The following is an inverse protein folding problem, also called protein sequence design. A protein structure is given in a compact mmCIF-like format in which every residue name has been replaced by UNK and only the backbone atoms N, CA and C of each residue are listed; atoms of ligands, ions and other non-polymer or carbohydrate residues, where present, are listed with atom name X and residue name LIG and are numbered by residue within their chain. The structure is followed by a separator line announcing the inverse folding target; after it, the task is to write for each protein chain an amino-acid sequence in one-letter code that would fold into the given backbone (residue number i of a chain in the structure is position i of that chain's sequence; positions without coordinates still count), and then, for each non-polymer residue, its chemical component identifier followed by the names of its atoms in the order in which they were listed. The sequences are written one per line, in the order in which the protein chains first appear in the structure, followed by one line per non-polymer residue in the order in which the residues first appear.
data_IF_229729919024
#
_entry.id   IF_229729919024
#
_cell.length_a   1.000
_cell.length_b   1.000
_cell.length_c   1.000
_cell.angle_alpha   90.00
_cell.angle_beta   90.00
_cell.angle_gamma   90.00
#
_symmetry.space_group_name_H-M   'P 1'
#
loop_
_entity.id
_entity.type
_entity.pdbx_description
1 polymer ?
#
# COMPACT_ATOMS: atom_id res chain seq x y z
N UNK A 1 -13.24 -16.15 10.63
CA UNK A 1 -12.35 -15.19 10.55
C UNK A 1 -12.98 -14.26 9.46
N UNK A 2 -13.84 -14.51 8.77
CA UNK A 2 -14.48 -13.28 7.83
C UNK A 2 -15.96 -13.16 8.30
N UNK A 3 -16.42 -13.47 9.60
CA UNK A 3 -17.50 -13.09 10.16
C UNK A 3 -18.57 -11.81 10.30
N UNK A 4 -17.37 -10.76 10.05
CA UNK A 4 -17.51 -9.41 10.09
C UNK A 4 -17.62 -8.63 8.94
N UNK A 5 -17.30 -9.24 7.32
CA UNK A 5 -16.87 -9.01 5.81
C UNK A 5 -19.12 -9.20 5.42
N UNK A 6 -19.39 -8.26 6.10
CA UNK A 6 -21.15 -8.37 5.32
C UNK A 6 -21.38 -6.83 4.67
N UNK A 7 -22.24 -6.96 3.90
CA UNK A 7 -23.07 -6.01 3.15
C UNK A 7 -23.17 -4.62 4.06
N UNK A 8 -23.45 -4.93 5.17
CA UNK A 8 -23.38 -3.97 6.47
C UNK A 8 -22.56 -3.42 6.88
N UNK A 9 -21.54 -3.88 6.65
CA UNK A 9 -19.85 -3.22 7.20
C UNK A 9 -19.96 -2.04 5.99
N UNK A 10 -20.31 -1.85 4.63
CA UNK A 10 -20.20 -0.68 4.36
C UNK A 10 -20.69 0.51 4.46
N UNK A 11 -20.20 1.82 5.12
CA UNK A 11 -21.53 2.89 5.72
C UNK A 11 -22.42 3.31 4.70
N UNK A 12 -23.05 2.50 4.82
CA UNK A 12 -24.17 3.53 3.54
C UNK A 12 -24.78 4.92 4.08
N UNK A 13 -24.62 4.83 5.27
CA UNK A 13 -25.32 6.47 6.06
C UNK A 13 -24.11 7.34 5.65
N UNK A 14 -23.10 7.30 5.41
CA UNK A 14 -22.24 8.32 5.35
C UNK A 14 -21.67 8.63 3.53
N UNK A 15 -22.05 9.71 3.15
CA UNK A 15 -21.61 9.98 2.00
C UNK A 15 -20.23 9.95 1.40
N UNK A 16 -19.28 10.79 2.13
CA UNK A 16 -18.09 10.89 2.08
C UNK A 16 -16.92 9.55 1.52
N UNK A 17 -17.12 9.05 2.66
CA UNK A 17 -16.14 7.71 2.16
C UNK A 17 -16.53 6.92 1.54
N UNK A 18 -18.07 6.33 1.47
CA UNK A 18 -18.91 5.86 -0.13
C UNK A 18 -18.36 6.54 -1.21
N UNK A 19 -18.55 7.50 -1.46
CA UNK A 19 -17.78 8.51 -2.93
C UNK A 19 -16.20 8.36 -2.77
N UNK A 20 -15.78 8.42 -1.78
CA UNK A 20 -14.35 7.99 -1.52
C UNK A 20 -13.77 6.59 -2.62
N UNK A 21 -14.62 5.80 -1.89
CA UNK A 21 -14.43 4.50 -2.22
C UNK A 21 -14.50 4.34 -3.46
N UNK A 22 -16.09 4.59 -3.47
CA UNK A 22 -16.35 4.72 -5.15
C UNK A 22 -15.66 5.32 -6.37
N UNK A 23 -15.14 6.12 -5.93
CA UNK A 23 -13.85 7.13 -7.03
C UNK A 23 -12.82 6.14 -6.79
N UNK A 24 -12.33 6.09 -5.86
CA UNK A 24 -10.78 4.79 -5.74
C UNK A 24 -11.05 3.44 -6.67
N UNK A 25 -12.24 3.17 -6.52
CA UNK A 25 -12.52 1.54 -7.47
C UNK A 25 -12.56 1.81 -8.71
N UNK A 26 -13.68 3.23 -9.20
CA UNK A 26 -13.23 3.82 -10.67
C UNK A 26 -12.29 4.22 -11.11
N UNK A 27 -10.87 4.66 -10.42
CA UNK A 27 -9.94 5.14 -11.19
C UNK A 27 -9.36 2.97 -10.86
N UNK A 28 -9.10 2.63 -10.11
CA UNK A 28 -8.43 1.54 -10.28
C UNK A 28 -9.12 0.31 -11.64
N UNK A 29 -10.46 0.39 -11.82
CA UNK A 29 -10.64 -0.56 -13.26
C UNK A 29 -10.25 0.57 -14.10
N UNK A 30 -10.55 1.75 -14.13
CA UNK A 30 -10.02 2.75 -15.08
C UNK A 30 -8.32 2.24 -15.61
N UNK A 31 -7.42 2.04 -14.52
CA UNK A 31 -6.20 2.40 -14.75
C UNK A 31 -6.34 0.14 -14.95
N UNK A 32 -6.89 -0.59 -15.08
CA UNK A 32 -6.80 -1.74 -15.37
C UNK A 32 -7.31 -1.77 -16.72
N UNK A 33 -8.35 -1.41 -16.84
CA UNK A 33 -8.95 -1.02 -18.82
C UNK A 33 -7.93 -0.90 -19.46
N UNK A 34 -7.38 0.44 -19.38
CA UNK A 34 -6.21 1.01 -19.87
C UNK A 34 -5.21 0.16 -19.95
N UNK A 35 -4.77 -0.27 -18.95
CA UNK A 35 -3.74 -1.00 -19.44
C UNK A 35 -3.74 -2.58 -19.73
N UNK A 36 -5.23 -3.26 -19.84
CA UNK A 36 -5.45 -4.15 -20.92
C UNK A 36 -5.45 -3.92 -22.37
N UNK A 37 -6.15 -2.56 -22.39
CA UNK A 37 -6.45 -2.23 -24.03
C UNK A 37 -5.08 -1.83 -24.26
N UNK A 38 -3.96 -0.99 -24.36
CA UNK A 38 -2.97 -1.25 -24.48
C UNK A 38 -2.00 -2.40 -24.78
N UNK A 39 -2.84 -3.62 -24.05
CA UNK A 39 -1.75 -5.07 -24.46
C UNK A 39 -0.99 -4.98 -23.22
N UNK A 40 -0.48 -4.59 -22.23
CA UNK A 40 0.66 -4.32 -21.27
C UNK A 40 0.55 -5.54 -20.42
N UNK A 41 -0.84 -5.90 -20.09
CA UNK A 41 -1.00 -7.37 -19.19
C UNK A 41 0.09 -8.74 -19.46
N UNK A 42 0.14 -9.11 -20.88
CA UNK A 42 1.25 -10.18 -20.72
C UNK A 42 2.69 -9.70 -20.70
N UNK A 43 2.93 -8.65 -20.94
CA UNK A 43 4.55 -8.18 -20.09
C UNK A 43 4.52 -8.03 -18.49
N UNK A 44 3.60 -7.17 -17.83
CA UNK A 44 3.64 -7.00 -16.72
C UNK A 44 3.23 -8.07 -16.01
N UNK A 45 2.69 -9.47 -16.44
CA UNK A 45 2.18 -10.90 -15.95
C UNK A 45 3.88 -11.15 -16.04
N UNK A 46 4.53 -11.55 -17.28
CA UNK A 46 6.03 -12.01 -17.48
C UNK A 46 6.72 -11.44 -16.69
N UNK A 47 7.17 -10.32 -16.96
CA UNK A 47 8.09 -9.38 -16.62
C UNK A 47 8.42 -9.06 -15.05
N UNK A 48 7.35 -8.61 -14.43
CA UNK A 48 7.27 -8.34 -13.03
C UNK A 48 6.19 -9.18 -12.13
N UNK A 49 5.32 -9.81 -12.11
CA UNK A 49 4.25 -10.48 -11.59
C UNK A 49 5.13 -12.12 -10.85
N UNK A 50 5.69 -12.36 -12.02
CA UNK A 50 6.55 -13.89 -12.03
C UNK A 50 7.91 -13.85 -12.18
N UNK A 51 8.59 -12.65 -12.17
CA UNK A 51 10.08 -12.16 -11.73
C UNK A 51 10.49 -12.61 -10.53
N UNK A 52 11.83 -13.42 -11.17
CA UNK A 52 12.44 -13.69 -9.87
C UNK A 52 14.00 -12.79 -9.79
N UNK A 53 14.35 -11.86 -10.56
CA UNK A 53 15.20 -10.98 -10.53
C UNK A 53 15.26 -10.23 -9.54
N UNK A 54 16.21 -10.14 -8.70
CA UNK A 54 16.40 -9.51 -7.57
C UNK A 54 15.83 -7.47 -7.28
N UNK A 55 16.30 -7.43 -9.00
CA UNK A 55 16.37 -5.92 -9.13
C UNK A 55 14.87 -5.52 -9.20
N UNK A 56 14.19 -6.45 -10.07
CA UNK A 56 12.75 -6.01 -10.25
C UNK A 56 11.96 -6.38 -9.02
N UNK A 57 12.13 -6.94 -7.95
CA UNK A 57 11.39 -7.72 -6.87
C UNK A 57 11.92 -6.37 -5.73
N UNK A 58 13.37 -5.91 -5.94
CA UNK A 58 13.87 -4.80 -5.33
C UNK A 58 12.64 -3.34 -5.74
N UNK A 59 12.30 -3.10 -6.91
CA UNK A 59 11.54 -2.14 -7.15
C UNK A 59 10.48 -2.21 -7.08
N UNK A 60 9.77 -3.71 -6.77
CA UNK A 60 8.43 -3.50 -6.14
C UNK A 60 8.47 -3.24 -4.75
N UNK A 61 9.12 -3.88 -4.18
CA UNK A 61 8.79 -3.24 -2.97
C UNK A 61 9.11 -2.04 -2.29
N UNK A 62 9.78 -1.05 -3.16
CA UNK A 62 10.15 -0.07 -3.03
C UNK A 62 9.07 1.14 -3.71
N UNK A 63 8.40 0.46 -4.46
CA UNK A 63 7.12 0.82 -5.15
C UNK A 63 5.95 0.72 -3.91
N UNK A 64 6.02 -0.43 -3.46
CA UNK A 64 5.08 -0.69 -2.44
C UNK A 64 4.78 0.05 -1.31
N UNK A 65 6.36 0.03 -0.66
CA UNK A 65 6.03 1.34 0.20
C UNK A 65 6.42 2.74 0.13
N UNK A 66 6.77 3.39 -1.33
CA UNK A 66 5.79 4.75 -1.24
C UNK A 66 4.50 4.44 -1.33
N UNK A 67 3.73 3.99 -2.24
CA UNK A 67 2.52 3.74 -2.46
C UNK A 67 1.72 3.81 -0.84
N UNK A 68 2.08 2.78 0.00
CA UNK A 68 1.76 3.20 1.47
C UNK A 68 2.36 3.79 2.41
N UNK A 69 3.61 4.68 1.82
CA UNK A 69 4.02 6.19 2.54
C UNK A 69 2.86 7.24 2.17
N UNK A 70 2.62 6.99 0.87
CA UNK A 70 1.53 8.00 0.54
C UNK A 70 0.11 7.94 1.62
N UNK A 71 -0.09 6.70 1.31
CA UNK A 71 -1.45 6.44 2.23
C UNK A 71 -1.40 6.95 3.64
N UNK A 72 -0.66 6.29 4.80
CA UNK A 72 -0.27 7.11 5.74
C UNK A 72 0.24 8.40 6.09
N UNK A 73 0.86 9.25 5.32
CA UNK A 73 1.11 10.39 5.06
C UNK A 73 -0.82 11.06 4.75
N UNK A 74 -1.74 10.83 3.90
CA UNK A 74 -3.31 11.30 4.24
C UNK A 74 -3.42 10.90 6.04
N UNK A 75 -3.12 9.47 6.18
CA UNK A 75 -4.07 9.75 7.87
C UNK A 75 -2.89 10.45 8.57
N UNK A 76 -1.73 10.97 8.75
CA UNK A 76 -0.97 12.37 9.12
C UNK A 76 -1.88 13.30 9.32
N UNK A 77 -2.27 13.62 7.83
CA UNK A 77 -2.94 15.08 7.41
C UNK A 77 -4.15 14.77 8.28
N UNK A 78 -4.71 13.61 8.19
CA UNK A 78 -6.38 13.73 8.79
C UNK A 78 -6.43 14.17 10.24
N UNK A 79 -5.02 13.12 10.92
CA UNK A 79 -5.18 13.60 12.59
C UNK A 79 -4.26 15.13 12.88
N UNK A 80 -3.81 15.51 11.97
CA UNK A 80 -2.99 16.96 12.49
C UNK A 80 -4.21 17.88 12.05
N UNK A 81 -5.02 18.15 11.38
CA UNK A 81 -6.29 18.71 10.67
C UNK A 81 -7.29 18.98 11.93
N UNK A 82 -7.62 17.33 12.26
CA UNK A 82 -8.33 17.04 13.82
C UNK A 82 -7.98 17.97 14.90
N UNK A 83 -7.00 17.68 14.93
CA UNK A 83 -5.93 18.17 16.25
C UNK A 83 -5.69 20.05 16.19
N UNK A 84 -5.96 20.32 15.48
CA UNK A 84 -6.12 21.74 14.82
C UNK A 84 -7.33 22.50 15.16
N UNK A 85 -8.56 21.62 14.57
CA UNK A 85 -9.56 21.83 14.33
C UNK A 85 -10.44 22.01 15.94
N UNK A 86 -9.87 20.95 16.82
CA UNK A 86 -10.35 20.60 18.27
C UNK A 86 -9.52 21.43 19.45
N UNK A 87 -8.78 22.21 18.83
CA UNK A 87 -8.64 23.65 20.14
C UNK A 87 -9.92 24.33 20.39
N UNK A 88 -10.82 24.01 21.68
CA UNK A 88 -12.21 24.72 22.25
C UNK A 88 -12.78 23.84 21.28
N UNK A 89 -13.20 22.71 21.04
CA UNK A 89 -14.15 21.88 19.95
C UNK A 89 -14.00 21.05 20.35
N UNK A 90 -14.70 20.11 19.74
CA UNK A 90 -14.81 18.28 19.40
C UNK A 90 -14.00 17.69 18.49
N UNK A 91 -13.81 18.82 17.49
CA UNK A 91 -12.93 18.22 16.07
C UNK A 91 -13.95 17.82 15.21
N UNK A 92 -13.38 16.92 14.25
CA UNK A 92 -14.47 16.39 13.02
C UNK A 92 -14.43 15.20 13.50
N UNK A 93 -13.53 14.14 13.74
CA UNK A 93 -13.23 12.83 13.98
C UNK A 93 -13.89 12.60 15.46
N UNK A 94 -14.81 11.33 15.34
CA UNK A 94 -14.95 10.96 16.42
C UNK A 94 -13.75 10.35 17.46
N UNK A 95 -14.17 10.23 18.83
CA UNK A 95 -12.76 9.46 19.44
C UNK A 95 -12.20 8.21 18.88
N UNK A 96 -13.46 7.67 18.33
CA UNK A 96 -13.00 5.93 18.03
C UNK A 96 -12.46 6.30 16.61
N UNK A 97 -12.68 6.84 15.94
CA UNK A 97 -12.23 6.77 14.33
C UNK A 97 -10.83 7.37 14.66
N UNK A 98 -10.52 8.34 15.52
CA UNK A 98 -9.53 8.92 15.67
C UNK A 98 -8.21 7.78 15.91
N UNK A 99 -8.91 6.94 16.87
CA UNK A 99 -8.06 6.12 17.70
C UNK A 99 -7.76 5.00 16.41
N UNK A 100 -8.74 4.52 15.61
CA UNK A 100 -8.22 3.37 14.57
C UNK A 100 -7.21 4.26 13.53
N UNK A 101 -7.57 5.52 13.03
CA UNK A 101 -6.35 6.23 12.05
C UNK A 101 -4.71 6.30 12.83
N UNK A 102 -5.05 6.60 13.76
CA UNK A 102 -3.49 6.21 14.95
C UNK A 102 -2.69 4.92 14.53
N UNK A 103 -3.89 4.42 14.98
CA UNK A 103 -3.16 2.74 14.77
C UNK A 103 -2.59 2.56 13.63
N UNK A 104 -3.41 2.15 12.70
CA UNK A 104 -3.60 2.59 11.21
C UNK A 104 -2.57 3.22 10.66
N UNK A 105 -1.90 4.40 10.84
CA UNK A 105 -0.57 5.23 10.42
C UNK A 105 0.28 4.44 11.31
N UNK A 106 0.43 4.06 12.56
CA UNK A 106 1.50 3.61 13.06
C UNK A 106 1.89 2.36 11.99
N UNK A 107 0.79 1.00 12.20
CA UNK A 107 1.01 0.22 11.63
C UNK A 107 2.08 0.57 10.17
N UNK A 108 1.22 1.13 9.28
CA UNK A 108 1.36 1.11 7.81
C UNK A 108 2.97 2.28 7.75
N UNK A 109 2.95 2.86 8.41
CA UNK A 109 4.90 3.27 8.29
C UNK A 109 6.07 2.33 9.00
N UNK A 110 5.57 1.77 9.44
CA UNK A 110 6.28 1.12 10.00
C UNK A 110 6.65 -0.34 9.11
N UNK A 111 5.40 -0.91 9.41
CA UNK A 111 5.47 -2.62 8.94
C UNK A 111 5.15 -2.18 7.10
N UNK A 112 4.25 -1.41 6.74
CA UNK A 112 4.07 -1.11 5.20
C UNK A 112 5.23 0.01 4.04
N UNK A 113 5.47 1.12 4.71
CA UNK A 113 6.23 2.09 4.42
C UNK A 113 7.58 1.78 4.68
N UNK A 114 8.20 1.51 5.55
CA UNK A 114 9.66 1.25 6.25
C UNK A 114 10.19 0.11 5.76
N UNK A 115 9.75 -0.53 6.13
CA UNK A 115 10.25 -1.75 5.91
C UNK A 115 10.12 -2.42 4.47
N UNK A 116 9.40 -2.60 3.74
CA UNK A 116 9.00 -2.08 2.15
C UNK A 116 10.38 -1.85 1.62
N UNK A 117 10.87 -0.40 2.13
CA UNK A 117 11.54 0.22 1.21
C UNK A 117 13.16 -0.05 1.38
N UNK A 118 13.04 -0.55 2.93
CA UNK A 118 14.64 -0.88 3.23
C UNK A 118 14.88 -2.49 2.81
N UNK A 119 13.76 -3.33 3.39
CA UNK A 119 13.87 -4.67 2.21
C UNK A 119 14.61 -4.67 0.41
N UNK A 120 13.28 -3.61 -0.58
CA UNK A 120 13.70 -3.02 -1.13
C UNK A 120 14.87 -2.76 -1.73
N UNK A 121 15.26 -1.80 -1.14
CA UNK A 121 17.08 -1.47 -1.07
C UNK A 121 17.60 -2.55 -0.70
N UNK A 122 17.51 -3.23 -0.32
CA UNK A 122 18.47 -5.09 0.12
C UNK A 122 18.43 -4.98 -0.84
N UNK A 123 17.60 -5.42 -1.34
CA UNK A 123 17.50 -6.42 -2.42
C UNK A 123 17.98 -6.28 -4.00
N UNK A 124 17.72 -4.73 -3.82
CA UNK A 124 18.33 -4.08 -5.16
C UNK A 124 20.08 -3.78 -4.94
N UNK A 125 20.75 -3.50 -4.41
CA UNK A 125 22.15 -2.94 -4.00
C UNK A 125 22.90 -4.26 -3.14
N UNK A 126 22.92 -5.13 -2.75
CA UNK A 126 23.40 -6.03 -1.99
C UNK A 126 24.12 -6.88 -2.88
N UNK A 127 23.45 -7.76 -3.92
CA UNK A 127 23.99 -8.36 -4.68
C UNK A 127 24.44 -7.36 -5.81
N UNK A 128 24.67 -6.42 -6.15
CA UNK A 128 25.18 -5.23 -6.90
C UNK A 128 26.64 -4.75 -6.68
N UNK A 129 27.14 -4.59 -5.07
CA UNK A 129 28.32 -4.65 -4.10
C UNK A 129 28.67 -5.77 -4.06
N UNK A 130 28.55 -6.94 -3.72
CA UNK A 130 28.70 -8.19 -3.69
C UNK A 130 29.42 -8.69 -5.09
N UNK A 131 28.51 -8.29 -6.10
CA UNK A 131 28.88 -8.24 -7.38
C UNK A 131 28.68 -10.21 -8.04
N UNK A 132 27.41 -10.43 -7.14
CA UNK A 132 26.72 -11.29 -7.54
C UNK A 132 25.70 -11.44 -8.60
N UNK A 133 25.45 -12.30 -9.52
CA UNK A 133 24.07 -12.08 -10.73
C UNK A 133 23.14 -12.01 -9.85
N UNK A 134 22.72 -12.77 -8.71
CA UNK A 134 21.34 -12.36 -7.95
C UNK A 134 21.64 -13.19 -6.51
N UNK A 135 20.44 -13.10 -6.03
CA UNK A 135 20.15 -13.43 -4.68
C UNK A 135 20.66 -15.29 -4.57
N UNK A 136 20.44 -16.07 -3.54
CA UNK A 136 20.75 -17.14 -3.06
C UNK A 136 19.54 -17.75 -2.90
N UNK A 137 18.16 -17.31 -2.75
CA UNK A 137 16.98 -18.22 -2.92
C UNK A 137 16.21 -16.84 -3.78
N UNK A 138 16.15 -17.09 -5.29
CA UNK A 138 15.94 -15.92 -6.04
C UNK A 138 14.01 -16.33 -5.61
N UNK A 139 13.53 -17.30 -5.88
CA UNK A 139 12.32 -18.06 -5.87
C UNK A 139 11.31 -17.70 -4.30
N UNK A 140 12.31 -17.89 -3.37
CA UNK A 140 11.81 -17.52 -1.83
C UNK A 140 11.93 -15.61 -1.33
N UNK A 141 12.24 -15.07 -2.20
CA UNK A 141 12.76 -14.07 -2.25
C UNK A 141 11.39 -13.04 -2.78
N UNK A 142 10.66 -13.91 -4.43
CA UNK A 142 9.40 -13.17 -4.97
C UNK A 142 8.72 -13.79 -3.85
N UNK A 143 8.47 -15.29 -3.30
CA UNK A 143 7.17 -15.61 -2.65
C UNK A 143 7.15 -15.03 -1.60
N UNK A 144 8.44 -14.11 -0.70
CA UNK A 144 8.37 -12.99 0.29
C UNK A 144 7.63 -11.97 0.05
N UNK A 145 7.90 -11.22 -1.00
CA UNK A 145 7.41 -10.06 -1.98
C UNK A 145 5.99 -10.28 -1.86
N UNK A 146 5.02 -11.44 -2.18
CA UNK A 146 3.95 -11.92 -2.70
C UNK A 146 3.02 -12.33 -1.57
N UNK A 147 3.48 -12.34 -0.21
CA UNK A 147 3.18 -12.61 1.29
C UNK A 147 3.64 -11.08 2.32
N UNK A 148 4.08 -10.50 1.56
CA UNK A 148 3.80 -8.93 2.43
C UNK A 148 2.39 -8.28 2.01
#
# INVERSE_FOLDING_TARGET
MFGKLTINAIPWDQPIPLIAGAVMVALLLALFVWVALKGYLPYLWQEWITSVDHKRIGVMYVLLGVIMLLRGFVDAIMMRTHQAVAFHSPGYLPPHHYDQIFSAHGTIMIFFAAMPIIIGLMNFVAPLQLGVRDVAFPTLNSTGFWLT
#
